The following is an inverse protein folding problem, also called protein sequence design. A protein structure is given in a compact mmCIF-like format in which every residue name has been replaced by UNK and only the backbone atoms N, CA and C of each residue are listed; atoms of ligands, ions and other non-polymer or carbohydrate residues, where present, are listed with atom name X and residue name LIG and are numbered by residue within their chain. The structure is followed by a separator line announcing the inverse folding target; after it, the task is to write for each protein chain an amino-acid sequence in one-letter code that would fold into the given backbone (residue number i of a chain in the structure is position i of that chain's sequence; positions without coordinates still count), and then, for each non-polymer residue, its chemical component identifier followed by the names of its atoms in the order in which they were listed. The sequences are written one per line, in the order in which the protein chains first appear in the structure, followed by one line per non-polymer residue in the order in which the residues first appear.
data_IF_363700955972
#
_entry.id   IF_363700955972
#
_cell.length_a   1.000
_cell.length_b   1.000
_cell.length_c   1.000
_cell.angle_alpha   90.00
_cell.angle_beta   90.00
_cell.angle_gamma   90.00
#
_symmetry.space_group_name_H-M   'P 1'
#
loop_
_entity.id
_entity.type
_entity.pdbx_description
1 polymer ?
#
# COMPACT_ATOMS: atom_id res chain seq x y z
N UNK A 1 27.91 -7.06 20.75
CA UNK A 1 27.21 -5.71 20.44
C UNK A 1 28.26 -4.87 18.78
N UNK A 2 29.50 -5.06 18.71
CA UNK A 2 30.02 -4.69 17.24
C UNK A 2 29.50 -5.30 15.95
N UNK A 3 29.54 -6.73 16.19
CA UNK A 3 29.50 -7.44 14.57
C UNK A 3 28.06 -7.48 14.18
N UNK A 4 27.16 -7.11 14.97
CA UNK A 4 25.77 -7.11 14.35
C UNK A 4 25.58 -5.50 13.49
N UNK A 5 26.48 -4.48 13.33
CA UNK A 5 26.44 -3.43 13.15
C UNK A 5 26.64 -3.29 11.70
N UNK A 6 27.51 -4.16 11.43
CA UNK A 6 28.33 -4.58 9.52
C UNK A 6 27.88 -4.65 8.86
N UNK A 7 26.98 -5.72 9.16
CA UNK A 7 26.16 -6.93 8.61
C UNK A 7 24.93 -5.50 8.07
N UNK A 8 24.07 -5.20 9.07
CA UNK A 8 22.75 -4.09 8.77
C UNK A 8 23.38 -3.01 7.69
N UNK A 9 24.26 -2.00 8.16
CA UNK A 9 24.41 -0.99 7.09
C UNK A 9 24.63 -1.22 5.93
N UNK A 10 24.84 -2.70 5.14
CA UNK A 10 24.70 -2.32 3.51
C UNK A 10 23.51 -3.05 3.09
N UNK A 11 22.73 -3.42 3.62
CA UNK A 11 21.67 -4.26 3.68
C UNK A 11 20.14 -2.85 3.57
N UNK A 12 20.81 -1.60 4.63
CA UNK A 12 20.00 -0.50 4.58
C UNK A 12 20.51 0.11 3.62
N UNK A 13 21.37 0.41 2.79
CA UNK A 13 21.95 1.15 1.71
C UNK A 13 21.61 0.51 0.82
N UNK A 14 21.50 -0.88 0.55
CA UNK A 14 20.94 -1.85 -0.74
C UNK A 14 19.14 -1.47 -0.58
N UNK A 15 18.29 -0.97 0.07
CA UNK A 15 17.19 -1.07 0.20
C UNK A 15 17.26 0.55 -0.45
N UNK A 16 17.50 0.66 0.22
CA UNK A 16 17.76 2.77 -0.10
C UNK A 16 17.91 3.18 -1.86
N UNK A 17 19.05 2.20 -2.56
CA UNK A 17 18.99 2.45 -3.77
C UNK A 17 18.19 1.88 -5.01
N UNK A 18 17.06 1.29 -4.14
CA UNK A 18 16.11 0.68 -5.28
C UNK A 18 15.31 1.18 -6.39
N UNK A 19 15.12 2.44 -5.69
CA UNK A 19 14.25 3.53 -6.33
C UNK A 19 14.56 4.48 -7.06
N UNK A 20 15.72 4.71 -7.53
CA UNK A 20 16.50 5.48 -8.44
C UNK A 20 16.79 4.63 -10.04
N UNK A 21 16.29 4.16 -10.41
CA UNK A 21 16.43 3.10 -11.81
C UNK A 21 15.63 3.15 -12.50
N UNK A 22 14.09 3.94 -12.35
CA UNK A 22 13.47 3.87 -13.70
C UNK A 22 13.07 5.50 -14.01
N UNK A 23 13.84 6.21 -14.55
CA UNK A 23 13.23 7.49 -15.28
C UNK A 23 14.78 7.86 -15.38
N UNK A 24 15.10 8.14 -16.65
CA UNK A 24 15.00 8.58 -17.45
C UNK A 24 15.39 7.90 -19.38
N UNK A 25 15.14 7.34 -19.75
CA UNK A 25 14.90 7.16 -21.33
C UNK A 25 13.81 7.65 -22.11
N UNK A 26 14.18 9.12 -22.16
CA UNK A 26 13.24 9.44 -23.01
C UNK A 26 13.85 9.70 -24.10
N UNK A 27 14.00 8.94 -25.16
CA UNK A 27 15.15 9.06 -26.79
C UNK A 27 13.95 10.50 -26.90
N UNK A 28 15.20 11.48 -27.31
CA UNK A 28 14.60 12.70 -27.75
C UNK A 28 14.55 12.47 -29.45
N UNK A 29 13.53 12.07 -30.12
CA UNK A 29 12.99 11.90 -31.28
C UNK A 29 13.55 13.36 -32.17
N UNK A 30 14.56 13.74 -32.15
CA UNK A 30 14.86 14.98 -32.92
C UNK A 30 14.44 14.87 -33.95
N UNK A 31 13.32 14.96 -34.19
CA UNK A 31 12.22 15.57 -35.92
C UNK A 31 13.45 16.27 -36.23
N UNK A 32 13.83 16.11 -37.66
CA UNK A 32 14.74 16.85 -38.16
C UNK A 32 14.03 18.05 -38.74
N UNK A 33 14.44 19.69 -38.67
CA UNK A 33 13.63 20.76 -39.30
C UNK A 33 13.37 20.54 -40.62
N UNK A 34 12.06 20.57 -40.83
CA UNK A 34 11.83 20.35 -42.40
C UNK A 34 12.36 21.93 -42.80
N UNK A 35 13.53 22.10 -43.47
CA UNK A 35 13.92 22.83 -44.35
C UNK A 35 13.02 23.35 -45.63
N UNK A 36 11.95 24.19 -45.35
CA UNK A 36 11.15 24.96 -46.32
C UNK A 36 12.27 24.95 -47.74
N UNK A 37 13.00 24.05 -48.61
CA UNK A 37 13.47 24.81 -49.53
C UNK A 37 12.43 25.24 -50.95
N UNK A 38 11.89 26.23 -50.49
CA UNK A 38 11.71 26.90 -52.24
C UNK A 38 12.90 26.47 -53.10
N UNK A 39 12.39 25.78 -54.17
CA UNK A 39 12.95 26.03 -55.03
C UNK A 39 12.31 25.92 -56.40
N UNK A 40 12.04 26.55 -57.17
CA UNK A 40 10.90 26.51 -58.65
C UNK A 40 12.10 26.40 -59.79
N UNK A 41 12.24 25.39 -60.18
CA UNK A 41 12.94 25.14 -61.94
C UNK A 41 11.78 23.80 -62.74
N UNK A 42 11.25 24.15 -63.51
CA UNK A 42 10.61 23.39 -64.29
C UNK A 42 10.94 22.03 -64.87
N UNK A 43 10.44 21.18 -65.40
CA UNK A 43 10.63 20.44 -66.65
C UNK A 43 9.73 19.80 -66.86
N UNK A 44 9.29 19.49 -67.84
CA UNK A 44 7.83 19.07 -68.72
C UNK A 44 8.44 17.58 -69.32
N UNK A 45 8.19 16.55 -69.04
CA UNK A 45 8.60 15.51 -70.06
C UNK A 45 7.17 14.63 -70.19
N UNK A 46 6.68 14.59 -71.55
CA UNK A 46 5.39 13.43 -71.29
C UNK A 46 5.17 12.42 -71.50
N UNK A 47 4.27 11.88 -70.60
CA UNK A 47 4.08 10.31 -70.72
C UNK A 47 3.02 9.75 -71.81
N UNK A 48 2.93 9.66 -73.19
CA UNK A 48 2.35 8.90 -74.34
C UNK A 48 0.97 8.63 -74.02
N UNK A 49 -0.19 8.98 -74.11
CA UNK A 49 -1.12 8.54 -74.14
C UNK A 49 -1.60 7.30 -75.49
N UNK A 50 -1.38 6.33 -75.30
CA UNK A 50 -1.48 4.56 -76.16
C UNK A 50 -2.67 4.31 -76.12
N UNK A 51 -3.74 4.70 -77.41
CA UNK A 51 -4.78 4.39 -77.91
C UNK A 51 -5.07 3.47 -78.59
N UNK A 52 -5.31 1.78 -77.86
CA UNK A 52 -6.36 0.75 -78.62
C UNK A 52 -6.07 -0.45 -77.74
N UNK A 53 -6.88 -1.43 -77.43
CA UNK A 53 -7.20 -2.26 -77.74
C UNK A 53 -8.16 -2.88 -76.77
N UNK A 54 -9.16 -3.32 -77.25
CA UNK A 54 -10.54 -3.53 -76.49
C UNK A 54 -10.52 -4.78 -76.18
N UNK A 55 -10.41 -5.31 -74.66
CA UNK A 55 -10.88 -6.64 -73.58
C UNK A 55 -11.86 -6.51 -72.77
N UNK A 56 -12.99 -7.10 -73.08
CA UNK A 56 -14.30 -7.30 -71.99
C UNK A 56 -14.07 -7.66 -70.79
N UNK A 57 -14.35 -6.58 -70.10
CA UNK A 57 -14.52 -7.10 -68.24
C UNK A 57 -15.44 -8.41 -68.17
N UNK A 58 -14.67 -9.50 -67.72
CA UNK A 58 -15.41 -10.67 -66.91
C UNK A 58 -16.05 -9.78 -65.56
N UNK A 59 -17.32 -9.75 -65.30
CA UNK A 59 -18.16 -10.06 -64.20
C UNK A 59 -18.36 -11.32 -63.30
N UNK A 60 -17.48 -12.11 -62.34
CA UNK A 60 -17.87 -13.23 -61.89
C UNK A 60 -18.63 -12.57 -60.46
N UNK A 61 -19.82 -13.19 -61.22
CA UNK A 61 -20.76 -13.74 -59.92
C UNK A 61 -20.61 -14.12 -58.55
N UNK A 62 -20.81 -13.42 -57.75
CA UNK A 62 -20.73 -13.78 -56.52
C UNK A 62 -21.79 -14.03 -55.87
N UNK A 63 -21.90 -15.85 -54.71
CA UNK A 63 -22.51 -16.49 -54.53
C UNK A 63 -21.87 -16.79 -53.29
N UNK A 64 -21.99 -16.51 -52.31
CA UNK A 64 -21.29 -16.83 -50.81
C UNK A 64 -23.03 -17.27 -49.95
N UNK A 65 -22.51 -18.91 -49.74
CA UNK A 65 -24.07 -19.35 -49.37
C UNK A 65 -23.54 -19.08 -47.70
N UNK A 66 -24.50 -18.55 -46.93
CA UNK A 66 -24.45 -18.30 -45.45
C UNK A 66 -24.86 -19.16 -44.89
N UNK A 67 -23.96 -20.23 -43.97
CA UNK A 67 -24.96 -21.32 -43.36
C UNK A 67 -24.91 -20.98 -41.88
N UNK A 68 -26.45 -20.92 -41.17
CA UNK A 68 -26.63 -20.34 -40.00
C UNK A 68 -26.68 -20.96 -38.83
N UNK A 69 -25.65 -22.07 -39.15
CA UNK A 69 -26.13 -23.30 -37.99
C UNK A 69 -25.38 -23.17 -37.07
N UNK A 70 -23.77 -22.72 -37.14
CA UNK A 70 -22.56 -22.12 -36.00
C UNK A 70 -23.06 -21.59 -34.92
N UNK A 71 -24.69 -21.20 -34.73
CA UNK A 71 -24.75 -20.31 -33.75
C UNK A 71 -24.86 -20.46 -32.74
N UNK A 72 -25.15 -21.49 -32.31
CA UNK A 72 -25.25 -22.30 -30.98
C UNK A 72 -24.23 -22.90 -30.36
N UNK A 73 -24.13 -23.31 -29.18
CA UNK A 73 -23.37 -23.58 -27.56
C UNK A 73 -22.25 -23.91 -27.89
N UNK A 74 -21.93 -22.73 -27.54
CA UNK A 74 -21.29 -22.52 -26.25
C UNK A 74 -21.05 -21.49 -25.00
N UNK A 75 -21.91 -22.12 -24.42
CA UNK A 75 -21.89 -21.35 -22.94
C UNK A 75 -20.75 -21.48 -22.48
N UNK A 76 -19.74 -21.01 -22.42
CA UNK A 76 -18.55 -20.43 -21.02
C UNK A 76 -19.09 -19.42 -21.30
N UNK A 77 -19.20 -19.17 -19.50
CA UNK A 77 -19.73 -17.99 -18.59
C UNK A 77 -18.31 -16.90 -19.10
N UNK A 78 -18.87 -15.81 -19.84
CA UNK A 78 -17.53 -15.06 -20.32
C UNK A 78 -17.34 -13.82 -18.82
N UNK A 79 -16.27 -14.66 -18.54
CA UNK A 79 -15.15 -13.30 -17.63
C UNK A 79 -14.51 -12.48 -18.72
N UNK A 80 -14.71 -11.35 -18.39
CA UNK A 80 -14.22 -10.96 -19.89
C UNK A 80 -12.73 -10.61 -19.88
N UNK A 81 -11.70 -11.64 -19.90
CA UNK A 81 -10.59 -11.59 -20.15
C UNK A 81 -10.21 -11.79 -21.55
N UNK A 82 -10.53 -11.02 -22.35
CA UNK A 82 -10.07 -11.30 -23.68
C UNK A 82 -8.37 -10.52 -23.58
N UNK A 83 -7.29 -11.44 -23.64
CA UNK A 83 -5.94 -10.75 -23.92
C UNK A 83 -5.13 -10.24 -24.96
N UNK A 84 -5.89 -10.59 -25.89
CA UNK A 84 -5.18 -10.52 -27.60
C UNK A 84 -5.46 -9.47 -28.30
N UNK A 85 -6.14 -8.15 -28.02
CA UNK A 85 -6.04 -6.75 -28.44
C UNK A 85 -4.71 -5.94 -28.56
N UNK A 86 -4.81 -5.10 -29.39
CA UNK A 86 -3.23 -4.15 -29.13
C UNK A 86 -3.39 -2.97 -27.71
N UNK A 87 -4.48 -3.34 -26.79
CA UNK A 87 -4.59 -2.98 -25.71
C UNK A 87 -4.58 -4.07 -24.34
N UNK A 88 -4.44 -4.91 -25.10
CA UNK A 88 -3.78 -6.03 -23.66
C UNK A 88 -2.92 -6.41 -22.32
N UNK A 89 -1.82 -5.52 -22.52
CA UNK A 89 -1.44 -5.23 -21.48
C UNK A 89 -2.36 -3.92 -20.40
N UNK A 90 -2.78 -2.88 -21.12
CA UNK A 90 -3.78 -2.16 -20.20
C UNK A 90 -5.07 -2.69 -19.34
N UNK A 91 -5.86 -3.54 -20.28
CA UNK A 91 -6.54 -4.40 -19.95
C UNK A 91 -6.53 -5.49 -18.88
N UNK A 92 -5.30 -5.94 -18.84
CA UNK A 92 -4.95 -6.95 -17.78
C UNK A 92 -4.57 -6.63 -16.59
N UNK A 93 -3.63 -4.66 -16.89
CA UNK A 93 -3.12 -4.06 -15.84
C UNK A 93 -4.66 -3.67 -14.93
N UNK A 94 -5.44 -2.95 -15.68
CA UNK A 94 -6.82 -2.34 -14.70
C UNK A 94 -7.68 -3.99 -14.27
N UNK A 95 -7.47 -4.97 -14.60
CA UNK A 95 -8.33 -6.14 -14.08
C UNK A 95 -7.68 -6.51 -13.30
N UNK A 96 -5.87 -6.61 -13.14
CA UNK A 96 -5.30 -6.49 -11.61
C UNK A 96 -5.42 -5.33 -10.66
N UNK A 97 -5.31 -3.81 -11.16
CA UNK A 97 -5.84 -3.60 -10.08
C UNK A 97 -7.09 -3.32 -9.31
N UNK A 98 -8.63 -3.61 -10.18
CA UNK A 98 -9.44 -4.01 -10.12
C UNK A 98 -9.59 -4.71 -8.83
N UNK A 99 -8.73 -6.20 -9.15
CA UNK A 99 -9.02 -7.44 -8.35
C UNK A 99 -8.01 -6.88 -7.32
N UNK A 100 -6.86 -6.28 -6.71
CA UNK A 100 -6.10 -5.92 -6.15
C UNK A 100 -6.98 -4.68 -5.20
N UNK A 101 -7.24 -3.89 -5.82
CA UNK A 101 -8.78 -2.89 -5.15
C UNK A 101 -9.58 -3.45 -3.87
N UNK A 102 -10.30 -4.55 -4.63
CA UNK A 102 -11.35 -5.85 -4.01
C UNK A 102 -10.60 -6.50 -2.62
N UNK A 103 -9.21 -6.84 -2.99
CA UNK A 103 -8.45 -7.53 -2.22
C UNK A 103 -7.79 -6.40 -0.48
N UNK A 104 -7.42 -5.60 -0.97
CA UNK A 104 -7.05 -3.76 -0.36
C UNK A 104 -8.49 -3.61 0.74
N UNK A 105 -9.62 -3.33 0.12
CA UNK A 105 -10.51 -3.33 0.84
C UNK A 105 -11.31 -4.26 1.72
N UNK A 106 -11.21 -5.41 1.37
CA UNK A 106 -11.79 -6.63 2.08
C UNK A 106 -10.78 -6.25 3.82
N UNK A 107 -9.44 -7.02 3.30
CA UNK A 107 -8.38 -7.04 3.98
C UNK A 107 -7.95 -5.69 4.64
N UNK A 108 -7.92 -4.69 3.94
CA UNK A 108 -7.88 -3.59 4.69
C UNK A 108 -8.72 -2.73 5.41
N UNK A 109 -10.23 -3.21 5.62
CA UNK A 109 -10.94 -2.92 6.24
C UNK A 109 -11.17 -3.95 7.31
N UNK A 110 -11.16 -4.95 7.24
CA UNK A 110 -11.00 -6.30 8.19
C UNK A 110 -10.05 -5.65 9.12
N UNK A 111 -8.70 -5.75 8.61
CA UNK A 111 -7.25 -5.24 9.69
C UNK A 111 -7.64 -4.05 10.38
N UNK A 112 -8.10 -3.25 9.18
CA UNK A 112 -8.20 -1.72 10.32
C UNK A 112 -9.39 -1.91 11.63
N UNK A 113 -10.29 -2.69 11.12
CA UNK A 113 -11.15 -2.94 12.16
C UNK A 113 -10.93 -3.74 13.27
N UNK A 114 -10.59 -4.45 13.37
CA UNK A 114 -9.48 -5.88 14.08
C UNK A 114 -8.60 -4.73 14.92
N UNK A 115 -7.62 -3.43 14.10
CA UNK A 115 -6.25 -3.31 15.02
C UNK A 115 -7.23 -2.23 15.67
N UNK A 116 -8.46 -1.17 15.44
CA UNK A 116 -9.32 -0.12 16.14
C UNK A 116 -10.23 -0.60 17.46
N UNK A 117 -10.32 -2.04 17.37
CA UNK A 117 -10.86 -3.42 18.74
C UNK A 117 -9.72 -3.39 19.81
N UNK A 118 -8.93 -3.79 18.92
CA UNK A 118 -7.48 -3.99 20.06
C UNK A 118 -6.79 -2.90 20.69
N UNK A 119 -6.25 -2.24 19.35
CA UNK A 119 -6.40 -0.36 20.22
C UNK A 119 -7.17 0.21 21.39
N UNK A 120 -9.01 -0.24 20.79
CA UNK A 120 -9.87 0.23 21.88
C UNK A 120 -9.55 -0.36 23.01
N UNK A 121 -9.33 -1.76 23.27
CA UNK A 121 -8.96 -2.64 24.53
C UNK A 121 -8.09 -2.20 25.41
N UNK A 122 -6.82 -2.34 24.74
CA UNK A 122 -5.32 -2.15 25.19
C UNK A 122 -5.72 -0.29 26.11
N UNK A 123 -6.48 0.40 25.52
CA UNK A 123 -6.81 2.03 26.24
C UNK A 123 -7.64 1.55 26.96
N UNK A 124 -8.63 0.98 26.92
CA UNK A 124 -9.90 0.45 28.05
C UNK A 124 -8.87 -0.30 29.28
N UNK A 125 -8.20 -0.95 29.25
CA UNK A 125 -7.42 -2.17 30.14
C UNK A 125 -6.42 -1.11 30.57
N UNK A 126 -5.65 -0.31 30.50
CA UNK A 126 -4.85 0.95 30.57
C UNK A 126 -5.39 2.35 31.90
N UNK A 127 -6.95 2.44 31.32
CA UNK A 127 -7.36 3.41 31.90
C UNK A 127 -7.80 4.74 31.30
N UNK A 128 -7.09 4.50 29.97
CA UNK A 128 -7.85 5.83 29.04
C UNK A 128 -9.26 6.36 29.35
N UNK A 129 -9.86 7.38 29.75
CA UNK A 129 -10.65 8.54 29.23
C UNK A 129 -11.41 8.29 28.15
N UNK A 130 -10.59 7.88 27.01
CA UNK A 130 -11.23 8.41 25.38
C UNK A 130 -11.11 6.91 24.50
N UNK A 131 -11.39 5.90 25.13
CA UNK A 131 -10.83 4.45 24.15
C UNK A 131 -11.40 4.49 22.92
N UNK A 132 -12.46 5.27 22.22
CA UNK A 132 -12.88 5.54 21.07
C UNK A 132 -11.98 5.98 20.09
N UNK A 133 -10.99 7.23 20.64
CA UNK A 133 -9.89 7.24 19.66
C UNK A 133 -9.15 6.42 18.96
N UNK A 134 -9.48 5.01 19.91
CA UNK A 134 -8.65 4.33 18.63
C UNK A 134 -9.49 3.91 17.11
N UNK A 135 -10.70 4.24 17.31
CA UNK A 135 -11.53 3.98 15.36
C UNK A 135 -10.91 5.62 14.53
N UNK A 136 -10.65 6.60 14.93
CA UNK A 136 -10.26 7.38 13.87
C UNK A 136 -8.73 7.26 13.46
N UNK A 137 -8.43 7.45 12.88
CA UNK A 137 -6.75 7.47 12.75
C UNK A 137 -5.71 8.37 13.00
N UNK A 138 -5.77 9.54 13.62
CA UNK A 138 -5.18 10.88 14.23
C UNK A 138 -5.54 10.22 14.95
N UNK A 139 -6.56 10.16 16.02
CA UNK A 139 -6.89 10.33 17.54
C UNK A 139 -6.10 8.71 18.02
N UNK A 140 -6.16 7.81 16.88
CA UNK A 140 -5.60 6.50 17.62
C UNK A 140 -3.89 6.50 17.67
N UNK A 141 -3.48 7.49 16.88
CA UNK A 141 -1.70 7.73 16.92
C UNK A 141 -1.80 8.89 18.35
N UNK A 142 -2.82 9.67 18.27
CA UNK A 142 -2.16 10.64 20.00
C UNK A 142 -2.69 9.38 21.11
N UNK A 143 -3.73 8.65 20.81
CA UNK A 143 -4.00 7.81 22.37
C UNK A 143 -2.75 6.86 22.35
N UNK A 144 -2.18 6.07 20.72
CA UNK A 144 -0.77 5.46 20.97
C UNK A 144 0.38 5.96 21.90
N UNK A 145 0.30 7.44 21.53
CA UNK A 145 1.57 8.32 22.57
C UNK A 145 1.32 8.45 23.57
N UNK A 146 0.07 8.60 23.79
CA UNK A 146 -0.05 9.19 25.49
C UNK A 146 -0.03 7.48 26.00
N UNK A 147 -0.61 6.54 25.80
CA UNK A 147 -0.50 5.36 26.18
C UNK A 147 1.36 4.81 26.10
N UNK A 148 1.53 5.31 25.13
CA UNK A 148 3.21 4.85 25.28
C UNK A 148 4.19 6.02 25.83
N UNK A 149 3.43 6.97 26.96
CA UNK A 149 4.17 8.01 27.33
C UNK A 149 5.23 8.97 26.55
N UNK A 150 4.24 9.18 25.69
CA UNK A 150 4.89 10.42 24.54
C UNK A 150 3.93 11.17 24.33
N UNK A 151 4.53 12.26 23.65
CA UNK A 151 3.75 13.39 23.80
C UNK A 151 3.28 13.67 22.39
N UNK A 152 1.64 13.78 22.80
CA UNK A 152 1.15 14.33 21.80
C UNK A 152 0.85 15.14 20.73
N UNK A 153 1.43 16.02 20.97
CA UNK A 153 1.95 17.22 20.23
C UNK A 153 3.04 16.67 18.77
N UNK A 154 3.41 15.60 19.25
CA UNK A 154 4.74 15.00 18.18
C UNK A 154 3.84 14.70 17.06
N UNK A 155 2.25 14.55 17.25
CA UNK A 155 1.28 14.06 15.97
C UNK A 155 2.02 15.53 14.49
N UNK A 156 1.97 17.09 15.27
CA UNK A 156 2.10 18.04 14.38
C UNK A 156 3.03 18.11 13.68
N UNK A 157 4.41 16.97 13.42
CA UNK A 157 5.26 16.41 12.90
C UNK A 157 4.81 15.78 11.65
N UNK A 158 3.66 15.94 11.59
CA UNK A 158 2.81 14.69 10.50
C UNK A 158 2.63 16.13 9.15
N UNK A 159 2.50 17.32 10.21
CA UNK A 159 2.34 18.41 8.70
C UNK A 159 3.80 18.79 7.94
N UNK A 160 4.90 18.14 8.68
CA UNK A 160 5.66 18.30 7.37
C UNK A 160 6.09 17.05 6.97
N UNK A 161 5.52 17.79 4.98
CA UNK A 161 6.17 16.18 4.34
C UNK A 161 7.39 16.06 4.21
N UNK A 162 7.17 14.25 3.72
CA UNK A 162 8.68 14.09 3.89
C UNK A 162 9.03 13.17 5.12
N UNK A 163 9.59 14.09 5.67
CA UNK A 163 10.86 13.58 7.03
C UNK A 163 9.64 13.40 8.50
N UNK A 164 8.09 14.19 8.29
CA UNK A 164 7.29 13.95 9.59
C UNK A 164 6.89 12.89 9.36
N UNK A 165 6.35 12.63 8.64
CA UNK A 165 5.66 11.03 8.73
C UNK A 165 6.41 9.64 9.00
N UNK A 166 8.08 10.04 8.53
CA UNK A 166 8.67 8.87 8.82
C UNK A 166 9.32 8.92 10.58
N UNK A 167 9.34 10.36 11.19
CA UNK A 167 9.40 10.82 12.55
C UNK A 167 8.30 9.98 13.24
N UNK A 168 7.16 10.22 12.90
CA UNK A 168 5.88 10.10 13.87
C UNK A 168 5.90 8.30 13.33
N UNK A 169 6.15 7.60 12.82
CA UNK A 169 5.79 6.53 12.12
C UNK A 169 6.96 5.62 13.71
N UNK A 170 7.76 6.05 13.42
CA UNK A 170 9.66 5.71 14.51
C UNK A 170 8.98 5.87 15.91
N UNK A 171 8.41 7.19 16.64
CA UNK A 171 7.81 7.24 17.54
C UNK A 171 6.40 6.58 17.93
N UNK A 172 6.15 6.28 16.93
CA UNK A 172 4.89 5.16 17.28
C UNK A 172 5.37 4.04 17.37
N UNK A 173 6.07 3.43 17.15
CA UNK A 173 7.13 2.10 17.23
C UNK A 173 7.42 1.83 18.80
N UNK A 174 8.19 3.73 18.52
CA UNK A 174 8.73 3.54 20.70
C UNK A 174 7.50 3.41 21.41
N UNK A 175 6.20 3.93 21.08
CA UNK A 175 5.43 4.33 22.00
C UNK A 175 4.48 2.80 22.06
N UNK A 176 4.40 2.08 21.02
CA UNK A 176 3.98 0.71 21.16
C UNK A 176 5.16 -0.47 21.86
N UNK A 177 5.98 0.18 22.20
CA UNK A 177 7.30 -0.63 22.84
C UNK A 177 7.37 -0.61 23.75
N UNK A 178 6.45 0.92 24.49
CA UNK A 178 6.60 0.77 25.81
C UNK A 178 5.21 0.55 26.64
N UNK A 179 4.10 0.97 25.40
CA UNK A 179 2.84 -0.23 25.85
C UNK A 179 3.54 -1.71 26.28
N UNK A 180 4.05 -2.55 25.02
CA UNK A 180 4.42 -3.84 25.68
C UNK A 180 4.89 -3.44 26.98
N UNK A 181 6.24 -2.96 26.95
CA UNK A 181 6.87 -2.50 28.14
C UNK A 181 5.97 -2.80 29.64
N UNK A 182 4.77 -1.97 29.55
CA UNK A 182 3.76 -1.57 30.94
C UNK A 182 2.76 -2.61 30.40
N UNK A 183 2.67 -3.75 29.70
CA UNK A 183 1.48 -4.60 29.42
C UNK A 183 2.62 -6.48 30.15
N UNK A 184 3.53 -6.12 30.56
CA UNK A 184 4.64 -7.61 31.31
C UNK A 184 5.08 -7.92 30.18
N UNK A 185 5.78 -7.41 28.17
CA UNK A 185 6.06 -7.89 27.51
C UNK A 185 7.50 -7.16 27.32
N UNK A 186 8.35 -7.98 26.88
CA UNK A 186 9.69 -7.48 26.76
C UNK A 186 9.72 -6.06 25.50
N UNK A 187 10.56 -5.26 25.62
CA UNK A 187 10.96 -4.20 24.74
C UNK A 187 10.86 -4.49 23.12
N UNK A 188 11.55 -5.54 22.80
CA UNK A 188 11.98 -5.93 21.60
C UNK A 188 10.99 -6.59 20.64
N UNK A 189 9.80 -6.92 22.09
CA UNK A 189 8.46 -7.69 20.99
C UNK A 189 7.76 -6.55 20.73
N UNK A 190 8.09 -5.22 20.79
CA UNK A 190 7.29 -3.89 20.04
C UNK A 190 8.26 -4.12 18.52
N UNK A 191 9.31 -4.36 18.32
CA UNK A 191 10.48 -3.87 16.94
C UNK A 191 9.60 -4.90 16.20
N UNK A 192 8.78 -6.32 16.18
CA UNK A 192 8.14 -7.03 15.47
C UNK A 192 6.84 -6.38 14.54
N UNK A 193 6.62 -4.94 14.97
CA UNK A 193 5.67 -4.38 14.51
C UNK A 193 5.98 -3.67 13.01
N UNK A 194 7.72 -3.62 12.73
CA UNK A 194 7.88 -3.64 11.37
C UNK A 194 7.70 -4.24 10.36
N UNK A 195 7.20 -5.61 10.64
CA UNK A 195 6.37 -6.36 9.72
C UNK A 195 4.89 -6.28 10.01
N UNK A 196 4.27 -5.92 8.46
CA UNK A 196 2.72 -5.60 9.00
C UNK A 196 2.12 -6.98 9.63
N UNK A 197 2.51 -7.96 9.29
CA UNK A 197 1.59 -8.96 9.32
C UNK A 197 2.05 -9.21 10.83
N UNK A 198 2.77 -9.03 11.32
CA UNK A 198 3.25 -9.20 12.76
C UNK A 198 2.76 -8.41 13.96
N UNK A 199 2.59 -6.94 13.43
CA UNK A 199 2.12 -5.83 14.33
C UNK A 199 1.02 -6.32 14.31
N UNK A 200 -0.18 -6.79 13.75
CA UNK A 200 -1.43 -7.44 14.24
C UNK A 200 -1.40 -9.12 15.20
N UNK A 201 -0.75 -9.52 15.28
CA UNK A 201 0.03 -10.63 16.03
C UNK A 201 0.66 -9.92 17.76
N UNK A 202 1.40 -8.83 17.51
CA UNK A 202 1.41 -7.91 18.23
C UNK A 202 0.30 -7.66 19.26
N UNK A 203 -0.31 -6.78 18.63
CA UNK A 203 -1.82 -5.88 19.03
C UNK A 203 -2.57 -6.70 19.51
N UNK A 204 -2.84 -8.43 19.29
CA UNK A 204 -3.87 -9.12 19.53
C UNK A 204 -2.96 -9.78 20.99
N UNK A 205 -1.60 -9.71 21.12
CA UNK A 205 -1.15 -10.07 22.57
C UNK A 205 -1.52 -9.29 23.19
N UNK A 206 -1.50 -7.86 23.07
CA UNK A 206 -1.23 -7.12 23.93
C UNK A 206 -2.97 -6.95 24.22
N UNK A 207 -3.75 -6.99 22.95
CA UNK A 207 -5.22 -6.31 23.61
C UNK A 207 -5.61 -7.61 24.35
N UNK A 208 -4.88 -9.05 24.16
CA UNK A 208 -6.16 -10.42 24.63
C UNK A 208 -5.32 -10.99 25.64
N UNK A 209 -3.81 -11.29 25.52
CA UNK A 209 -2.87 -11.86 26.44
C UNK A 209 -1.95 -10.92 27.04
N UNK A 210 -2.36 -10.11 28.06
CA UNK A 210 -1.51 -9.32 28.96
C UNK A 210 -0.90 -10.04 29.68
N UNK A 211 0.57 -9.99 30.17
CA UNK A 211 1.23 -10.66 30.66
C UNK A 211 1.50 -9.66 32.28
N UNK A 212 0.93 -9.21 32.69
CA UNK A 212 0.88 -8.17 33.90
C UNK A 212 0.14 -9.35 35.44
N UNK A 213 1.50 -10.14 35.53
CA UNK A 213 1.47 -9.83 37.11
C UNK A 213 0.94 -8.96 38.43
N UNK A 214 0.03 -9.31 38.87
CA UNK A 214 -0.35 -8.38 39.59
C UNK A 214 -0.72 -7.44 39.62
N UNK A 215 -2.65 -6.83 39.66
CA UNK A 215 -3.19 -6.08 40.25
C UNK A 215 -2.03 -5.44 41.61
N UNK A 216 -1.84 -4.42 41.39
CA UNK A 216 -1.41 -3.49 43.06
C UNK A 216 -3.04 -2.77 43.15
N UNK A 217 -3.71 -3.99 43.74
CA UNK A 217 -5.35 -3.80 44.19
C UNK A 217 -4.63 -2.55 45.30
N UNK A 218 -5.64 -1.48 45.34
CA UNK A 218 -5.76 -0.42 46.01
C UNK A 218 -5.76 -1.01 47.66
N UNK A 219 -5.50 -2.19 48.16
CA UNK A 219 -6.45 -2.72 49.20
C UNK A 219 -4.92 -2.75 50.14
N UNK A 220 -3.75 -2.27 49.95
CA UNK A 220 -2.76 -2.54 51.16
C UNK A 220 -2.09 -1.18 51.62
N UNK A 221 -3.35 -0.10 51.29
CA UNK A 221 -3.01 1.09 52.16
C UNK A 221 -3.84 1.17 53.51
N UNK A 222 -3.94 0.46 54.60
CA UNK A 222 -4.52 0.17 55.34
C UNK A 222 -4.40 -0.32 56.45
N UNK A 223 -3.10 -0.34 57.32
CA UNK A 223 -3.36 -0.63 58.75
C UNK A 223 -2.01 0.39 59.34
N UNK A 224 -1.92 1.62 60.07
CA UNK A 224 -1.53 2.28 60.98
C UNK A 224 -0.91 1.12 61.69
N UNK A 225 0.06 0.64 62.18
CA UNK A 225 0.62 -0.17 63.25
C UNK A 225 0.38 0.52 64.56
N UNK A 226 -0.99 -0.05 65.35
CA UNK A 226 -0.84 0.70 67.01
C UNK A 226 0.22 -0.03 67.61
N UNK A 227 0.51 1.07 68.64
CA UNK A 227 2.02 0.55 69.08
C UNK A 227 1.41 0.08 70.69
N UNK A 228 1.54 -0.99 71.32
CA UNK A 228 1.06 -1.09 72.13
C UNK A 228 1.48 -0.29 73.52
N UNK A 229 0.54 -0.08 74.45
CA UNK A 229 1.23 0.97 75.42
C UNK A 229 2.44 0.01 76.23
N UNK A 230 3.57 0.96 76.49
CA UNK A 230 4.84 0.48 77.61
C UNK A 230 4.32 0.44 78.67
N UNK A 231 4.31 -0.64 79.11
CA UNK A 231 3.75 -0.57 81.08
C UNK A 231 5.45 -0.69 81.13
#
# INVERSE_FOLDING_TARGET
MGKVKIFILPILISVFLLPIGISYAQEDITIPEEEVLYDIVGEEQPILYDTGAEDPILYEDTSYDYDPSIAESEIIPDIPFSIDGPGGMTTSFLAFLAAYSIFVLVFGLGGYIFSSIALYKIGKDMGYDRPWFAWVPILSTVMTFQLGDQNPMLILLLLIPGIGGLVVAVLGIIALMNIAKKRGYDKNLGLIVLIPLASFVLLYLLAWKPKTTEAIAPSQISTPVEQPPVQ
#
